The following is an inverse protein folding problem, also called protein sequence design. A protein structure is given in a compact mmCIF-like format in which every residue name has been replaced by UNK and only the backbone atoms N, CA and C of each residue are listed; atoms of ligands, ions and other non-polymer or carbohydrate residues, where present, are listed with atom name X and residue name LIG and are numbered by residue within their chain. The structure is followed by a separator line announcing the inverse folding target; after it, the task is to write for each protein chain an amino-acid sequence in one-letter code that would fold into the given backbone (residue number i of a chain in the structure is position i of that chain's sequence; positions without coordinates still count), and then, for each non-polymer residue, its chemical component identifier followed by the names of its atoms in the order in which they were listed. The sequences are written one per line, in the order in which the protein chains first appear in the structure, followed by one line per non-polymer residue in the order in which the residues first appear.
data_IF_835156256196
#
_entry.id   IF_835156256196
#
_cell.length_a   1.000
_cell.length_b   1.000
_cell.length_c   1.000
_cell.angle_alpha   90.00
_cell.angle_beta   90.00
_cell.angle_gamma   90.00
#
_symmetry.space_group_name_H-M   'P 1'
#
loop_
_entity.id
_entity.type
_entity.pdbx_description
1 polymer ?
#
# COMPACT_ATOMS: atom_id res chain seq x y z
N UNK A 1 9.89 7.92 11.19
CA UNK A 1 8.55 7.99 10.19
C UNK A 1 7.87 6.18 9.99
N UNK A 2 6.80 6.13 10.14
CA UNK A 2 5.93 4.83 9.62
C UNK A 2 5.53 4.30 8.22
N UNK A 3 6.24 3.13 8.00
CA UNK A 3 5.80 2.95 6.62
C UNK A 3 4.37 1.99 6.74
N UNK A 4 3.45 2.43 5.47
CA UNK A 4 2.37 1.71 5.44
C UNK A 4 1.94 1.33 4.06
N UNK A 5 0.62 0.23 4.17
CA UNK A 5 0.25 0.25 2.53
C UNK A 5 -1.37 0.90 2.66
N UNK A 6 -1.19 1.43 2.29
CA UNK A 6 -3.22 2.22 1.78
C UNK A 6 -3.82 1.30 1.15
N UNK A 7 -4.67 1.15 0.94
CA UNK A 7 -6.11 0.56 0.44
C UNK A 7 -7.19 1.02 0.33
N UNK A 8 -7.62 1.12 -0.56
CA UNK A 8 -8.42 1.91 -1.12
C UNK A 8 -9.90 1.15 -2.46
N UNK A 9 -10.75 1.71 -2.03
CA UNK A 9 -12.36 1.32 -2.39
C UNK A 9 -11.74 1.60 -4.19
N UNK A 10 -12.48 1.04 -5.11
CA UNK A 10 -12.46 0.95 -6.47
C UNK A 10 -13.85 0.98 -6.76
N UNK A 11 -14.86 1.10 -6.16
CA UNK A 11 -16.24 1.06 -6.58
C UNK A 11 -17.22 0.34 -7.14
N UNK A 12 -17.42 -0.20 -8.23
CA UNK A 12 -18.06 -2.02 -8.81
C UNK A 12 -17.01 -2.37 -9.00
N UNK A 13 -15.88 -2.47 -8.56
CA UNK A 13 -14.22 -3.47 -9.12
C UNK A 13 -14.32 -4.23 -7.86
N UNK A 14 -14.16 -3.41 -6.63
CA UNK A 14 -14.40 -4.02 -4.84
C UNK A 14 -15.28 -4.68 -4.78
N UNK A 15 -16.45 -4.89 -5.37
CA UNK A 15 -17.62 -5.91 -5.19
C UNK A 15 -17.86 -6.85 -5.67
N UNK A 16 -18.79 -7.79 -4.90
CA UNK A 16 -19.33 -8.89 -5.61
C UNK A 16 -18.68 -9.74 -6.68
N UNK A 17 -19.22 -9.66 -8.12
CA UNK A 17 -18.40 -10.81 -9.13
C UNK A 17 -17.07 -10.00 -9.20
N UNK A 18 -16.66 -8.46 -9.35
CA UNK A 18 -16.21 -8.17 -9.95
C UNK A 18 -14.59 -8.13 -9.32
N UNK A 19 -14.81 -8.29 -7.77
CA UNK A 19 -13.88 -8.69 -7.01
C UNK A 19 -13.35 -9.76 -6.64
N UNK A 20 -14.29 -10.71 -7.01
CA UNK A 20 -13.37 -12.33 -7.35
C UNK A 20 -12.80 -12.26 -8.92
N UNK A 21 -13.45 -11.61 -9.75
CA UNK A 21 -12.22 -11.63 -10.87
C UNK A 21 -11.26 -10.98 -11.20
N UNK A 22 -11.08 -9.54 -10.56
CA UNK A 22 -10.02 -8.81 -10.44
C UNK A 22 -9.53 -8.92 -9.10
N UNK A 23 -9.49 -9.59 -8.43
CA UNK A 23 -8.74 -10.58 -7.16
C UNK A 23 -8.35 -9.16 -5.95
N UNK A 24 -6.63 -9.57 -6.71
CA UNK A 24 -5.80 -7.94 -5.71
C UNK A 24 -5.81 -6.84 -6.49
N UNK A 25 -6.40 -6.77 -7.80
CA UNK A 25 -6.82 -4.92 -8.27
C UNK A 25 -7.86 -4.59 -8.18
N UNK A 26 -8.70 -5.79 -7.53
CA UNK A 26 -10.14 -4.85 -7.10
C UNK A 26 -9.84 -3.91 -6.15
N UNK A 27 -9.04 -3.51 -5.72
CA UNK A 27 -8.52 -2.32 -4.50
C UNK A 27 -7.39 -1.66 -5.06
N UNK A 28 -7.57 -0.36 -4.88
CA UNK A 28 -6.20 0.68 -5.44
C UNK A 28 -4.76 0.47 -4.14
N UNK A 29 -3.70 -0.12 -4.55
CA UNK A 29 -2.88 0.07 -3.91
C UNK A 29 -2.17 1.16 -3.80
N UNK A 30 -1.84 1.92 -2.31
CA UNK A 30 -0.48 2.88 -2.05
C UNK A 30 0.41 2.87 -0.76
N UNK A 31 1.30 3.44 -1.04
CA UNK A 31 2.05 3.70 0.47
C UNK A 31 1.90 5.12 0.90
N UNK A 32 1.65 4.78 2.39
CA UNK A 32 2.03 6.23 2.53
C UNK A 32 2.95 6.18 3.84
N UNK A 33 4.01 7.21 3.92
CA UNK A 33 4.48 7.40 5.02
C UNK A 33 4.15 8.42 5.93
N UNK A 34 3.38 7.86 7.34
CA UNK A 34 3.08 8.48 8.50
C UNK A 34 3.60 8.47 9.87
N UNK A 35 3.59 9.78 10.46
CA UNK A 35 3.76 10.13 11.64
C UNK A 35 4.03 8.68 12.61
N UNK A 36 5.13 8.35 13.26
CA UNK A 36 5.30 7.46 14.35
C UNK A 36 4.10 7.76 15.42
N UNK A 37 4.54 9.40 16.00
CA UNK A 37 3.57 9.71 17.26
C UNK A 37 1.96 9.32 16.95
N UNK A 38 1.53 9.90 15.46
CA UNK A 38 0.09 9.74 15.19
C UNK A 38 -0.40 9.03 13.82
N UNK A 39 -0.28 7.64 13.48
CA UNK A 39 -0.16 7.06 12.31
C UNK A 39 -2.01 7.61 11.48
N UNK A 40 -2.99 8.10 12.58
CA UNK A 40 -3.94 8.44 12.14
C UNK A 40 -4.08 9.67 11.58
N UNK A 41 -3.30 10.55 11.84
CA UNK A 41 -2.83 11.79 10.80
C UNK A 41 -2.67 11.82 9.72
N UNK A 42 -2.85 13.14 8.81
CA UNK A 42 -2.68 13.00 7.53
C UNK A 42 -1.24 12.59 7.13
N UNK A 43 -1.03 11.97 6.41
CA UNK A 43 0.51 11.45 5.87
C UNK A 43 1.09 12.39 5.56
N UNK A 44 2.85 12.10 5.86
CA UNK A 44 3.71 12.94 5.97
C UNK A 44 3.67 12.80 3.67
N UNK A 45 4.06 11.54 3.62
CA UNK A 45 3.81 11.61 1.76
C UNK A 45 3.17 10.09 1.48
N UNK A 46 2.74 10.32 0.41
CA UNK A 46 2.12 9.28 -0.31
C UNK A 46 2.48 9.00 -1.60
N UNK A 47 2.98 7.48 -2.22
CA UNK A 47 3.21 7.09 -3.48
C UNK A 47 2.39 6.04 -3.74
N UNK A 48 1.84 6.43 -4.97
CA UNK A 48 1.09 4.99 -5.88
C UNK A 48 1.92 5.05 -7.45
N UNK A 49 1.61 3.71 -8.15
CA UNK A 49 1.81 3.50 -8.94
C UNK A 49 0.22 4.33 -10.18
N UNK A 50 0.61 5.35 -10.31
CA UNK A 50 -0.34 6.79 -11.17
C UNK A 50 -1.23 5.92 -12.45
N UNK A 51 -2.41 4.72 -11.73
CA UNK A 51 -3.12 4.62 -12.93
C UNK A 51 -4.20 4.93 -12.65
N UNK A 52 -4.49 6.35 -12.85
CA UNK A 52 -5.77 7.17 -13.00
C UNK A 52 -6.54 7.48 -11.60
N UNK A 53 -6.24 8.02 -10.36
CA UNK A 53 -7.10 8.40 -9.37
C UNK A 53 -7.92 9.63 -9.44
N UNK A 54 -8.95 9.22 -9.70
CA UNK A 54 -10.23 9.50 -9.23
C UNK A 54 -10.26 9.12 -7.91
N UNK A 55 -10.73 9.81 -7.12
CA UNK A 55 -10.61 9.71 -5.07
C UNK A 55 -11.23 8.78 -4.52
N UNK A 56 -10.57 7.34 -5.16
CA UNK A 56 -11.20 6.00 -4.18
C UNK A 56 -11.22 6.14 -3.23
N UNK A 57 -12.02 5.95 -2.46
CA UNK A 57 -12.63 5.96 -1.26
C UNK A 57 -11.74 5.32 -0.22
N UNK A 58 -11.00 5.54 0.77
CA UNK A 58 -9.75 5.40 1.51
C UNK A 58 -10.56 3.80 2.40
N UNK A 59 -10.20 2.67 2.50
CA UNK A 59 -10.63 1.49 3.33
C UNK A 59 -9.41 1.72 4.81
N UNK A 60 -8.15 1.56 4.53
CA UNK A 60 -7.35 1.60 6.01
C UNK A 60 -5.83 1.32 5.10
N UNK A 61 -5.14 1.65 6.32
CA UNK A 61 -3.99 1.10 6.66
C UNK A 61 -3.14 0.29 7.15
N UNK A 62 -2.00 -0.37 5.96
CA UNK A 62 -1.80 -1.86 6.77
C UNK A 62 0.06 -1.16 7.12
N UNK A 63 0.62 -1.25 8.72
CA UNK A 63 1.59 -0.66 9.02
C UNK A 63 3.03 -2.02 9.02
N UNK A 64 3.41 -1.66 8.27
CA UNK A 64 4.46 -2.79 7.70
C UNK A 64 6.31 -2.70 7.86
N UNK A 65 6.14 -0.89 8.39
CA UNK A 65 7.74 -1.05 8.62
C UNK A 65 7.87 0.25 9.22
N UNK A 66 8.95 1.42 9.44
CA UNK A 66 9.58 2.57 9.41
C UNK A 66 10.72 2.75 8.96
N UNK A 67 11.08 3.74 8.45
CA UNK A 67 11.92 4.46 7.85
C UNK A 67 12.98 4.81 9.38
N UNK A 68 14.09 4.44 9.81
CA UNK A 68 15.24 4.41 10.23
C UNK A 68 15.55 5.90 10.17
N UNK A 69 15.38 6.84 11.61
CA UNK A 69 15.52 8.56 11.84
C UNK A 69 14.84 9.49 10.86
N UNK A 70 13.74 8.96 9.83
CA UNK A 70 13.06 9.72 9.04
C UNK A 70 12.15 10.40 10.33
N UNK A 71 12.63 12.09 10.33
CA UNK A 71 11.83 13.14 10.12
C UNK A 71 10.90 13.68 9.27
N UNK A 72 10.30 14.31 9.51
CA UNK A 72 9.29 14.66 8.41
C UNK A 72 10.09 16.11 8.01
N UNK A 73 11.13 16.32 7.00
CA UNK A 73 11.97 16.71 6.60
C UNK A 73 12.33 16.81 5.31
N UNK A 74 12.81 17.94 4.33
CA UNK A 74 12.98 17.88 3.19
C UNK A 74 14.27 16.98 2.46
N UNK A 75 14.86 16.72 3.12
CA UNK A 75 15.78 15.48 3.12
C UNK A 75 15.29 14.02 2.49
N UNK A 76 14.57 13.81 3.87
CA UNK A 76 13.35 12.30 3.68
C UNK A 76 12.69 12.88 2.78
N UNK A 77 11.93 13.46 2.14
CA UNK A 77 11.31 13.77 0.91
C UNK A 77 12.00 13.17 -0.54
N UNK A 78 13.72 13.83 -0.46
CA UNK A 78 14.79 13.67 -1.74
C UNK A 78 15.06 11.96 -1.60
N UNK A 79 15.49 11.59 -0.23
CA UNK A 79 15.71 10.19 -0.19
C UNK A 79 14.29 9.04 -0.59
N UNK A 80 13.31 9.60 -0.19
CA UNK A 80 11.73 8.92 -0.50
C UNK A 80 11.81 9.28 -1.70
N UNK A 81 11.88 9.77 -2.71
CA UNK A 81 11.68 10.17 -4.17
C UNK A 81 12.86 9.24 -4.87
N UNK A 82 14.26 9.27 -4.67
CA UNK A 82 15.23 8.84 -5.33
C UNK A 82 15.12 7.38 -4.94
N UNK A 83 14.56 6.65 -4.16
CA UNK A 83 14.08 5.29 -3.52
C UNK A 83 13.07 5.19 -4.78
N UNK A 84 11.57 5.77 -5.03
CA UNK A 84 10.70 5.58 -5.78
C UNK A 84 11.24 5.43 -7.15
N UNK A 85 11.97 6.77 -7.61
CA UNK A 85 12.37 6.67 -8.80
C UNK A 85 13.54 5.37 -9.19
N UNK A 86 13.49 4.54 -8.60
CA UNK A 86 13.89 3.11 -8.53
C UNK A 86 13.09 1.77 -9.06
N UNK A 87 11.95 2.55 -8.44
CA UNK A 87 11.18 0.86 -9.03
C UNK A 87 10.53 0.90 -9.85
N UNK A 88 10.61 0.33 -10.35
CA UNK A 88 9.64 0.47 -12.24
C UNK A 88 8.31 0.63 -11.91
N UNK A 89 8.15 1.31 -12.65
CA UNK A 89 6.49 1.78 -13.03
C UNK A 89 5.96 0.64 -13.72
N UNK A 90 4.59 -0.08 -13.54
CA UNK A 90 3.78 -0.94 -14.11
C UNK A 90 4.01 -0.71 -15.39
N UNK A 91 4.45 -1.15 -16.62
CA UNK A 91 4.14 -1.61 -17.72
C UNK A 91 2.72 -2.28 -18.65
N UNK A 92 1.98 -1.26 -18.97
CA UNK A 92 0.42 -1.89 -19.52
C UNK A 92 0.63 -3.37 -20.52
N UNK A 93 -0.37 -4.22 -20.47
CA UNK A 93 -0.36 -4.73 -21.70
C UNK A 93 0.71 -5.35 -21.92
N UNK A 94 1.41 -6.28 -20.82
CA UNK A 94 2.78 -7.31 -20.50
C UNK A 94 1.97 -8.45 -19.79
N UNK A 95 2.48 -9.61 -20.07
CA UNK A 95 2.32 -11.02 -19.58
C UNK A 95 3.64 -11.81 -18.43
N UNK A 96 3.39 -11.40 -17.34
CA UNK A 96 2.17 -11.52 -16.27
C UNK A 96 1.62 -10.25 -16.68
N UNK A 97 0.57 -9.84 -16.09
CA UNK A 97 0.12 -8.33 -16.03
C UNK A 97 0.45 -7.32 -14.76
N UNK A 98 1.09 -6.49 -14.69
CA UNK A 98 1.25 -5.36 -14.22
C UNK A 98 0.29 -4.66 -13.67
N UNK A 99 0.09 -3.81 -12.26
CA UNK A 99 -1.00 -3.05 -11.63
C UNK A 99 -0.19 -2.32 -10.90
N UNK A 100 -0.53 -1.46 -10.14
CA UNK A 100 -0.84 -1.20 -8.93
C UNK A 100 -0.34 -2.02 -7.60
N UNK A 101 -0.76 -2.73 -7.63
CA UNK A 101 -0.37 -4.38 -6.79
C UNK A 101 0.76 -4.54 -6.70
N UNK A 102 1.14 -4.51 -8.31
CA UNK A 102 2.43 -5.49 -8.82
C UNK A 102 3.48 -4.19 -8.10
N UNK A 103 3.44 -3.44 -8.42
CA UNK A 103 4.56 -1.74 -8.05
C UNK A 103 4.32 -1.85 -6.41
N UNK A 104 3.50 -1.68 -5.89
CA UNK A 104 3.45 -1.37 -4.28
C UNK A 104 3.73 -2.89 -3.57
N UNK A 105 4.16 -4.32 -3.87
CA UNK A 105 4.67 -5.02 -3.21
C UNK A 105 6.35 -5.22 -4.01
N UNK A 106 6.09 -4.88 -5.45
CA UNK A 106 7.94 -4.73 -5.53
C UNK A 106 8.57 -3.74 -4.83
N UNK A 107 7.77 -2.31 -4.47
CA UNK A 107 8.38 -1.10 -3.93
C UNK A 107 8.37 -1.87 -2.22
N UNK A 108 7.68 -2.82 -1.94
CA UNK A 108 8.05 -3.38 -0.04
C UNK A 108 8.96 -3.78 -0.01
N UNK A 109 9.22 -5.32 -1.39
CA UNK A 109 10.41 -5.79 -1.37
C UNK A 109 11.49 -5.09 -1.64
N UNK A 110 11.97 -3.96 -2.27
CA UNK A 110 13.13 -3.18 -2.29
C UNK A 110 12.98 -2.35 -0.90
N UNK A 111 11.92 -2.23 -0.29
CA UNK A 111 12.38 -1.79 1.19
C UNK A 111 12.60 -2.79 2.47
N UNK A 112 12.38 -3.48 1.88
CA UNK A 112 12.95 -4.90 2.68
C UNK A 112 14.52 -5.10 2.48
N UNK A 113 14.78 -4.59 1.33
CA UNK A 113 16.34 -4.89 1.22
C UNK A 113 17.24 -3.68 1.90
N UNK A 114 16.50 -2.44 2.00
CA UNK A 114 16.84 -1.28 2.76
C UNK A 114 16.51 -1.38 4.50
N UNK A 115 16.07 -2.21 4.42
CA UNK A 115 15.97 -2.78 6.13
C UNK A 115 14.23 -1.74 6.14
N UNK A 116 13.86 -0.88 5.87
CA UNK A 116 12.73 -0.14 5.70
C UNK A 116 11.53 -0.49 6.30
N UNK A 117 11.13 -2.40 5.48
CA UNK A 117 10.10 -2.73 5.96
C UNK A 117 10.35 -4.36 6.40
N UNK A 118 10.22 -4.97 7.29
CA UNK A 118 10.31 -5.83 8.04
C UNK A 118 10.18 -6.99 7.03
N UNK A 119 11.53 -8.04 7.22
CA UNK A 119 11.53 -9.16 6.37
C UNK A 119 10.19 -10.16 6.77
N UNK A 120 9.00 -10.37 5.76
CA UNK A 120 7.71 -11.16 5.81
C UNK A 120 7.50 -11.67 3.93
N UNK A 121 7.11 -12.65 4.34
CA UNK A 121 6.53 -13.10 2.84
C UNK A 121 5.96 -12.07 1.60
N UNK A 122 6.11 -11.70 1.27
CA UNK A 122 5.35 -10.46 0.47
C UNK A 122 4.13 -11.81 -0.32
N UNK A 123 4.12 -12.38 -1.15
CA UNK A 123 3.01 -13.64 -1.84
C UNK A 123 1.90 -13.60 -0.60
N UNK A 124 1.79 -13.99 0.99
CA UNK A 124 1.48 -14.02 1.63
C UNK A 124 0.73 -12.74 2.55
N UNK A 125 1.59 -11.56 2.28
CA UNK A 125 0.82 -10.72 2.29
C UNK A 125 0.42 -9.89 2.06
N UNK A 126 0.20 -10.26 -0.10
CA UNK A 126 -1.16 -9.54 -0.74
C UNK A 126 -2.07 -10.65 -0.15
N UNK A 127 -2.52 -11.60 0.22
CA UNK A 127 -3.35 -12.43 0.19
C UNK A 127 -3.60 -11.78 2.39
N UNK A 128 -2.84 -11.52 2.75
CA UNK A 128 -3.85 -10.94 3.61
C UNK A 128 -4.23 -9.01 3.83
N UNK A 129 -3.45 -8.07 2.70
CA UNK A 129 -4.05 -7.56 2.54
C UNK A 129 -5.47 -7.13 1.59
N UNK A 130 -5.35 -8.27 0.70
CA UNK A 130 -6.59 -8.33 0.30
C UNK A 130 -8.03 -8.68 1.31
N UNK A 131 -7.48 -9.67 2.19
CA UNK A 131 -8.55 -10.09 3.21
C UNK A 131 -8.52 -9.26 4.19
N UNK A 132 -7.91 -8.11 4.42
CA UNK A 132 -8.44 -6.86 5.16
C UNK A 132 -8.97 -6.19 4.54
N UNK A 133 -8.54 -5.91 3.16
CA UNK A 133 -9.69 -4.70 2.38
C UNK A 133 -10.81 -5.16 1.96
N UNK A 134 -11.20 -6.71 2.43
CA UNK A 134 -12.58 -7.19 2.07
C UNK A 134 -13.54 -6.87 3.24
N UNK A 135 -12.59 -7.31 4.75
CA UNK A 135 -12.87 -6.96 6.07
C UNK A 135 -13.29 -5.45 6.29
N UNK A 136 -13.13 -4.49 5.79
CA UNK A 136 -13.08 -3.02 5.57
C UNK A 136 -13.99 -2.83 4.93
N UNK A 137 -14.76 -3.30 3.59
CA UNK A 137 -15.62 -2.71 2.84
C UNK A 137 -17.48 -3.52 3.05
N UNK A 138 -16.92 -4.25 3.69
CA UNK A 138 -18.55 -5.17 4.29
C UNK A 138 -18.97 -3.83 5.29
N UNK A 139 -20.14 -4.91 4.88
CA UNK A 139 -21.24 -3.83 5.98
C UNK A 139 -21.14 -3.76 7.49
N UNK A 140 -20.84 -4.57 7.91
CA UNK A 140 -20.11 -4.37 9.43
C UNK A 140 -18.62 -4.83 9.06
N UNK A 141 -18.09 -3.45 9.38
CA UNK A 141 -16.11 -3.98 9.64
C UNK A 141 -15.95 -4.08 10.27
N UNK A 142 -14.88 -5.42 10.46
CA UNK A 142 -14.51 -5.79 11.50
C UNK A 142 -13.21 -5.70 11.82
N UNK A 143 -12.50 -4.97 11.09
CA UNK A 143 -10.70 -4.80 11.18
C UNK A 143 -10.83 -2.89 11.38
N UNK A 144 -10.11 -2.84 12.08
CA UNK A 144 -9.80 -1.13 12.20
C UNK A 144 -9.23 -0.51 11.06
N UNK A 145 -9.59 0.91 11.04
CA UNK A 145 -8.55 1.17 9.89
C UNK A 145 -7.38 1.67 9.63
N UNK A 146 -6.49 1.37 11.04
CA UNK A 146 -5.33 1.30 10.65
C UNK A 146 -4.93 -0.11 12.00
N UNK A 147 -3.84 -0.77 11.28
CA UNK A 147 -3.70 -2.25 11.51
C UNK A 147 -2.07 -2.29 11.46
N UNK A 148 -1.38 -2.97 12.55
CA UNK A 148 -0.12 -3.36 12.11
C UNK A 148 0.07 -4.76 11.87
N UNK A 149 0.98 -4.81 10.90
CA UNK A 149 1.14 -6.31 10.40
C UNK A 149 2.37 -7.10 10.77
N UNK A 150 1.68 -8.26 11.07
CA UNK A 150 3.08 -8.94 12.73
C UNK A 150 2.88 -9.99 11.41
N UNK A 151 3.56 -10.64 11.07
CA UNK A 151 4.05 -12.51 10.55
C UNK A 151 5.24 -13.01 10.96
#
# INVERSE_FOLDING_TARGET
MLVTLALYHRDGLSRGNSRRIFGYEAYHWGLLFVSGADAAAAPLYSFDATDASDIDPFLGQLIVGAVPDGDADAGSLEELRAFFEEVPLPVKNTHPQQSCVTWAVAALGHMQTRGWVRPFGLPSFQDAALAYADARIAEEATEPAIKEYYA
#
